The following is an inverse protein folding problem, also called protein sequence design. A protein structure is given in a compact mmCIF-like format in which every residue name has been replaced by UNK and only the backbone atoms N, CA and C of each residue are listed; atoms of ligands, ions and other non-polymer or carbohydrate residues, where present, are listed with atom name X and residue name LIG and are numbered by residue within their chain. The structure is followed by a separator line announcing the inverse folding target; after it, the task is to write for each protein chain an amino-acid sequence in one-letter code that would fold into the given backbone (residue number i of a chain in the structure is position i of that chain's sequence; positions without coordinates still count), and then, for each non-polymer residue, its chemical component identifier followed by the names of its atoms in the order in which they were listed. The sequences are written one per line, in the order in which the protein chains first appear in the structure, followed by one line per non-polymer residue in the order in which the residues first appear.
data_IF_721507368062
#
_entry.id   IF_721507368062
#
_cell.length_a   1.000
_cell.length_b   1.000
_cell.length_c   1.000
_cell.angle_alpha   90.00
_cell.angle_beta   90.00
_cell.angle_gamma   90.00
#
_symmetry.space_group_name_H-M   'P 1'
#
loop_
_entity.id
_entity.type
_entity.pdbx_description
1 polymer ?
#
# COMPACT_ATOMS: atom_id res chain seq x y z
N UNK A 1 26.09 3.94 10.07
CA UNK A 1 24.82 4.52 9.82
C UNK A 1 24.86 5.64 10.69
N UNK A 2 24.48 6.71 10.58
CA UNK A 2 24.07 7.73 11.21
C UNK A 2 22.97 7.47 12.72
N UNK A 3 23.61 8.10 13.80
CA UNK A 3 22.45 7.96 14.80
C UNK A 3 21.90 9.02 15.40
N UNK A 4 22.42 9.59 15.09
CA UNK A 4 21.88 11.57 15.54
C UNK A 4 20.51 11.19 15.71
N UNK A 5 19.85 11.84 16.54
CA UNK A 5 18.49 12.17 16.55
C UNK A 5 18.12 13.32 15.91
N UNK A 6 16.81 13.08 15.51
CA UNK A 6 16.38 14.27 14.43
C UNK A 6 15.98 15.52 15.56
N UNK A 7 16.18 16.81 15.45
CA UNK A 7 15.56 17.50 16.26
C UNK A 7 14.54 18.15 15.36
N UNK A 8 12.95 18.11 15.85
CA UNK A 8 12.39 18.40 15.18
C UNK A 8 11.60 20.00 15.16
N UNK A 9 12.11 21.00 16.18
CA UNK A 9 11.93 22.26 16.67
C UNK A 9 12.92 23.14 15.69
N UNK A 10 12.10 24.37 16.14
CA UNK A 10 13.02 25.43 15.95
C UNK A 10 14.46 25.69 16.03
N UNK A 11 15.17 26.82 15.35
CA UNK A 11 16.56 26.73 16.01
C UNK A 11 15.89 28.08 17.53
N UNK A 12 14.69 28.79 17.07
CA UNK A 12 14.70 29.49 18.21
C UNK A 12 14.01 29.15 19.60
N UNK A 13 13.17 27.64 18.97
CA UNK A 13 13.13 26.91 20.70
C UNK A 13 13.93 26.44 20.91
N UNK A 14 14.83 25.84 20.54
CA UNK A 14 15.94 25.27 20.65
C UNK A 14 17.12 26.43 21.90
N UNK A 15 17.34 27.61 21.23
CA UNK A 15 17.94 28.62 21.64
C UNK A 15 17.46 28.70 23.47
N UNK A 16 16.01 28.80 23.34
CA UNK A 16 15.32 29.33 24.59
C UNK A 16 15.74 28.22 25.54
N UNK A 17 15.39 26.95 25.06
CA UNK A 17 15.46 25.93 26.07
C UNK A 17 16.89 25.26 26.00
N UNK A 18 18.12 25.68 25.92
CA UNK A 18 19.11 25.24 25.78
C UNK A 18 19.59 24.04 25.00
N UNK A 19 18.95 23.70 24.47
CA UNK A 19 18.82 22.13 23.74
C UNK A 19 19.94 22.53 21.65
N UNK A 20 20.46 23.87 21.78
CA UNK A 20 21.35 24.33 20.76
C UNK A 20 22.22 23.49 20.55
N UNK A 21 22.57 22.85 21.23
CA UNK A 21 23.83 21.55 20.23
C UNK A 21 23.30 20.46 20.15
N UNK A 22 21.83 19.97 20.31
CA UNK A 22 21.46 18.95 19.62
C UNK A 22 20.59 19.59 18.25
N UNK A 23 20.22 20.81 18.20
CA UNK A 23 19.50 21.16 17.35
C UNK A 23 20.32 21.12 15.65
N UNK A 24 21.85 22.06 16.10
CA UNK A 24 22.85 21.65 15.69
C UNK A 24 23.63 20.53 15.23
N UNK A 25 23.98 19.78 16.18
CA UNK A 25 23.82 17.96 15.96
C UNK A 25 22.75 17.79 14.44
N UNK A 26 21.80 17.86 15.03
CA UNK A 26 20.76 17.35 14.05
C UNK A 26 20.45 17.96 12.82
N UNK A 27 21.30 19.11 12.22
CA UNK A 27 21.59 19.73 11.26
C UNK A 27 22.27 19.45 11.05
N UNK A 28 23.33 19.09 11.28
CA UNK A 28 24.55 18.88 10.55
C UNK A 28 24.50 17.79 10.12
N UNK A 29 23.75 16.71 10.44
CA UNK A 29 23.70 15.22 9.72
C UNK A 29 22.23 15.25 8.64
N UNK A 30 21.56 16.58 9.12
CA UNK A 30 20.57 16.72 7.80
C UNK A 30 20.88 17.15 6.79
N UNK A 31 22.05 18.20 6.71
CA UNK A 31 23.14 18.74 5.52
C UNK A 31 23.73 17.51 5.15
N UNK A 32 24.57 16.56 5.33
CA UNK A 32 25.33 15.56 5.37
C UNK A 32 24.50 14.57 4.81
N UNK A 33 23.06 14.22 5.30
CA UNK A 33 21.76 13.24 4.28
C UNK A 33 21.58 14.12 2.75
N UNK A 34 21.11 15.15 3.25
CA UNK A 34 21.16 16.29 1.88
C UNK A 34 22.11 15.80 0.77
N UNK A 35 23.40 16.05 1.11
CA UNK A 35 24.80 15.86 0.32
C UNK A 35 24.55 14.53 0.09
N UNK A 36 24.13 13.43 0.41
CA UNK A 36 24.06 12.54 -0.40
C UNK A 36 23.14 12.12 -1.27
N UNK A 37 21.89 12.43 -0.68
CA UNK A 37 20.93 12.59 -1.90
C UNK A 37 21.67 13.50 -2.99
N UNK A 38 21.95 14.50 -2.87
CA UNK A 38 21.94 14.96 -3.89
C UNK A 38 23.55 14.11 -4.81
N UNK A 39 24.39 13.90 -3.99
CA UNK A 39 25.57 13.09 -5.03
C UNK A 39 24.76 11.86 -5.75
N UNK A 40 24.16 10.77 -4.99
CA UNK A 40 23.58 10.13 -5.14
C UNK A 40 22.85 10.01 -6.66
N UNK A 41 21.88 11.71 -7.68
CA UNK A 41 21.62 11.65 -7.72
C UNK A 41 22.28 12.59 -9.32
N UNK A 42 23.45 13.27 -8.75
CA UNK A 42 24.25 14.06 -9.54
C UNK A 42 24.67 12.98 -10.75
N UNK A 43 25.09 13.61 -11.38
CA UNK A 43 25.13 13.31 -13.00
C UNK A 43 24.50 12.31 -14.02
N UNK A 44 23.16 12.17 -13.31
CA UNK A 44 22.01 11.65 -14.59
C UNK A 44 21.50 12.95 -14.96
N UNK A 45 21.60 12.97 -16.48
CA UNK A 45 21.40 14.17 -17.20
C UNK A 45 19.45 13.83 -17.78
N UNK A 46 19.62 12.50 -17.75
CA UNK A 46 17.76 12.25 -18.21
C UNK A 46 16.87 11.68 -17.13
N UNK A 47 15.35 11.65 -17.41
CA UNK A 47 14.86 10.30 -16.54
C UNK A 47 15.25 9.23 -16.60
N UNK A 48 15.60 8.80 -17.96
CA UNK A 48 15.11 7.05 -18.73
C UNK A 48 16.49 6.71 -18.16
N UNK A 49 17.81 7.02 -17.67
CA UNK A 49 18.91 6.67 -17.63
C UNK A 49 18.66 6.60 -16.04
N UNK A 50 18.15 7.24 -14.85
CA UNK A 50 18.24 7.09 -13.35
C UNK A 50 18.13 5.79 -12.35
N UNK A 51 19.02 4.96 -12.23
CA UNK A 51 18.56 4.22 -11.18
C UNK A 51 18.58 4.65 -9.92
N UNK A 52 17.14 4.92 -10.19
CA UNK A 52 16.70 6.00 -8.50
C UNK A 52 16.74 4.47 -7.88
N UNK A 53 16.93 3.18 -7.70
CA UNK A 53 17.13 2.14 -6.60
C UNK A 53 18.43 2.12 -5.81
N UNK A 54 19.62 1.78 -7.28
CA UNK A 54 20.22 1.96 -6.79
C UNK A 54 20.70 3.60 -5.72
N UNK A 55 20.14 4.55 -6.00
CA UNK A 55 20.73 5.63 -5.30
C UNK A 55 19.74 5.61 -4.13
N UNK A 56 19.06 5.62 -3.83
CA UNK A 56 18.52 5.19 -2.91
C UNK A 56 19.06 3.95 -2.05
N UNK A 57 19.53 3.04 -2.42
CA UNK A 57 20.43 2.20 -1.63
C UNK A 57 21.26 2.51 -1.18
N UNK A 58 21.79 3.80 -1.66
CA UNK A 58 23.45 4.22 -1.54
C UNK A 58 23.35 5.17 -0.30
N UNK A 59 22.06 5.88 -0.12
CA UNK A 59 21.74 6.89 0.67
C UNK A 59 21.32 5.86 1.71
N UNK A 60 20.36 4.97 1.97
CA UNK A 60 20.40 4.12 2.98
C UNK A 60 21.18 3.42 3.53
N UNK A 61 22.11 3.27 3.27
CA UNK A 61 23.65 2.73 3.66
C UNK A 61 24.13 3.23 4.95
N UNK A 62 23.90 4.83 4.67
CA UNK A 62 24.42 6.06 5.18
C UNK A 62 23.32 6.16 6.74
N UNK A 63 22.22 6.72 6.04
CA UNK A 63 21.68 7.08 7.08
C UNK A 63 19.82 6.36 6.45
N UNK A 64 19.24 6.55 8.46
CA UNK A 64 18.13 6.05 8.58
C UNK A 64 16.88 6.80 7.51
N UNK A 65 15.90 5.87 7.29
CA UNK A 65 14.84 6.13 6.52
C UNK A 65 14.13 7.41 7.15
N UNK A 66 14.16 7.44 8.94
CA UNK A 66 13.71 8.81 9.39
C UNK A 66 14.31 9.93 9.16
N UNK A 67 15.43 9.65 8.76
CA UNK A 67 16.28 11.11 8.30
C UNK A 67 16.09 11.36 6.97
N UNK A 68 16.15 10.35 6.24
CA UNK A 68 15.81 10.72 4.72
C UNK A 68 14.62 11.43 4.86
N UNK A 69 13.68 10.51 4.88
CA UNK A 69 12.21 11.53 4.76
C UNK A 69 12.02 12.69 5.11
N UNK A 70 13.00 13.12 6.56
CA UNK A 70 12.57 14.36 6.89
C UNK A 70 13.17 15.01 6.18
N UNK A 71 14.16 14.81 5.52
CA UNK A 71 15.02 15.89 4.35
C UNK A 71 14.57 16.02 3.09
N UNK A 72 13.84 15.15 2.60
CA UNK A 72 12.69 15.07 1.38
C UNK A 72 11.83 15.42 1.72
N UNK A 73 10.80 15.44 2.92
CA UNK A 73 9.84 15.92 2.78
C UNK A 73 9.74 17.43 3.23
N UNK A 74 10.59 17.79 4.23
CA UNK A 74 11.35 19.22 4.36
C UNK A 74 11.49 20.27 2.96
N UNK A 75 11.86 19.21 1.77
CA UNK A 75 12.05 19.66 0.80
C UNK A 75 10.91 19.98 -0.07
N UNK A 76 10.40 18.68 -0.03
CA UNK A 76 9.11 18.70 -1.04
C UNK A 76 7.91 19.42 -0.85
N UNK A 77 7.85 19.95 0.63
CA UNK A 77 6.96 20.84 1.50
C UNK A 77 7.52 22.44 0.92
N UNK A 78 8.52 22.57 0.90
CA UNK A 78 8.99 23.84 0.58
C UNK A 78 9.01 24.22 -0.57
N UNK A 79 8.91 23.27 -1.72
CA UNK A 79 8.88 23.38 -3.27
C UNK A 79 7.79 22.37 -3.55
N UNK A 80 6.42 22.83 -3.15
CA UNK A 80 5.31 22.45 -3.22
C UNK A 80 4.32 23.02 -4.50
N UNK A 81 4.96 24.06 -4.33
CA UNK A 81 4.42 25.08 -5.50
C UNK A 81 4.65 24.03 -7.36
N UNK A 82 5.82 23.70 -6.99
CA UNK A 82 6.57 23.21 -8.65
C UNK A 82 5.93 21.93 -9.15
N UNK A 83 5.08 22.01 -10.16
CA UNK A 83 4.14 21.39 -11.02
C UNK A 83 5.26 19.91 -11.55
N UNK A 84 6.60 19.50 -10.90
CA UNK A 84 7.01 18.22 -11.63
C UNK A 84 7.43 17.39 -10.17
N UNK A 85 6.90 18.09 -9.18
CA UNK A 85 6.58 16.90 -7.81
C UNK A 85 5.42 16.65 -7.91
N UNK A 86 5.24 15.61 -8.11
CA UNK A 86 3.63 14.64 -7.84
C UNK A 86 3.13 15.15 -6.65
N UNK A 87 1.66 14.40 -6.83
CA UNK A 87 0.73 15.07 -6.27
C UNK A 87 0.30 14.17 -4.74
N UNK A 88 0.97 12.52 -5.24
CA UNK A 88 1.63 12.12 -4.41
C UNK A 88 2.76 12.25 -3.31
N UNK A 89 3.87 12.88 -3.38
CA UNK A 89 4.76 12.80 -2.81
C UNK A 89 4.37 14.32 -2.18
N UNK A 90 3.60 15.41 -2.62
CA UNK A 90 3.04 16.62 -1.83
C UNK A 90 2.67 15.91 -0.65
N UNK A 91 1.12 15.45 -0.83
CA UNK A 91 0.42 14.87 0.27
C UNK A 91 1.28 13.97 0.81
N UNK A 92 2.62 12.88 0.83
CA UNK A 92 2.78 12.27 1.73
C UNK A 92 3.70 12.81 2.56
N UNK A 93 4.29 14.08 1.79
CA UNK A 93 5.35 15.25 2.43
C UNK A 93 4.63 16.01 3.77
N UNK A 94 3.40 16.09 3.96
CA UNK A 94 2.77 16.86 4.59
C UNK A 94 2.82 16.20 5.84
N UNK A 95 2.31 14.41 5.84
CA UNK A 95 2.40 13.59 6.65
C UNK A 95 3.27 13.84 7.71
N UNK A 96 4.24 14.11 7.29
CA UNK A 96 5.96 14.14 8.09
C UNK A 96 5.92 15.85 8.71
N UNK A 97 6.07 15.39 10.21
CA UNK A 97 6.06 16.92 10.56
C UNK A 97 7.69 17.56 10.50
N UNK A 98 7.86 18.96 10.13
CA UNK A 98 9.32 19.29 10.19
C UNK A 98 9.03 20.96 10.89
N UNK A 99 10.02 20.78 11.56
CA UNK A 99 10.49 22.15 11.74
C UNK A 99 9.83 23.30 11.00
N UNK A 100 9.64 24.15 11.63
CA UNK A 100 8.92 25.59 10.75
C UNK A 100 9.83 26.54 11.46
N UNK A 101 11.13 26.60 10.35
CA UNK A 101 11.79 28.69 10.50
C UNK A 101 11.22 28.95 9.79
N UNK A 102 11.31 30.51 10.73
CA UNK A 102 10.30 31.54 10.18
C UNK A 102 11.11 32.04 8.66
N UNK A 103 11.93 31.97 8.14
CA UNK A 103 12.69 31.80 6.89
C UNK A 103 13.15 30.16 6.50
N UNK A 104 12.27 30.01 5.76
CA UNK A 104 12.21 28.39 5.13
C UNK A 104 13.17 28.65 3.88
N UNK A 105 13.82 30.01 3.64
CA UNK A 105 15.85 29.87 2.86
C UNK A 105 16.57 29.50 3.86
N UNK A 106 16.29 29.63 5.05
CA UNK A 106 17.66 29.66 5.57
C UNK A 106 18.20 28.52 6.30
N UNK A 107 16.89 27.26 5.44
CA UNK A 107 17.45 26.04 5.77
C UNK A 107 18.24 25.02 4.41
N UNK A 108 19.53 25.26 5.62
CA UNK A 108 21.08 24.43 4.72
C UNK A 108 20.44 23.26 4.11
N UNK A 109 19.57 22.34 4.91
CA UNK A 109 19.39 21.29 3.95
C UNK A 109 18.33 20.68 3.16
N UNK A 110 18.16 21.59 2.49
CA UNK A 110 16.93 21.27 1.36
C UNK A 110 17.76 20.98 0.39
N UNK A 111 16.95 20.47 -0.71
CA UNK A 111 17.61 19.67 -1.90
C UNK A 111 17.35 20.73 -3.23
N UNK A 112 18.80 21.36 -3.69
CA UNK A 112 18.04 22.65 -4.59
C UNK A 112 18.65 22.25 -5.85
N UNK A 113 19.87 21.44 -5.55
CA UNK A 113 20.83 21.41 -7.40
C UNK A 113 20.32 20.27 -7.73
N UNK A 114 19.26 19.68 -7.51
CA UNK A 114 19.30 18.32 -7.91
C UNK A 114 17.77 18.75 -9.34
N UNK A 115 17.63 18.63 -10.52
CA UNK A 115 16.11 18.41 -11.26
C UNK A 115 14.79 17.76 -10.43
N UNK A 116 14.16 19.24 -10.02
CA UNK A 116 12.83 17.99 -9.57
C UNK A 116 11.89 16.83 -9.94
N UNK A 117 12.30 16.92 -11.18
CA UNK A 117 11.39 15.40 -11.76
C UNK A 117 12.48 13.93 -10.96
N UNK A 118 13.77 14.61 -10.95
CA UNK A 118 14.20 13.53 -11.03
C UNK A 118 14.44 12.88 -8.93
N UNK A 119 14.88 14.27 -8.45
CA UNK A 119 13.80 14.35 -7.19
C UNK A 119 12.85 13.72 -6.94
N UNK A 120 11.13 13.86 -7.29
CA UNK A 120 10.34 13.31 -7.43
C UNK A 120 9.91 11.32 -7.65
N UNK A 121 11.24 11.12 -8.45
CA UNK A 121 11.43 9.67 -8.41
C UNK A 121 12.03 9.27 -7.17
N UNK A 122 13.48 9.35 -7.04
CA UNK A 122 14.21 9.61 -5.83
C UNK A 122 12.98 9.39 -4.69
N UNK A 123 12.39 10.10 -4.17
CA UNK A 123 11.09 10.27 -3.08
C UNK A 123 10.29 9.18 -3.09
N UNK A 124 9.87 8.80 -4.33
CA UNK A 124 8.94 7.67 -5.06
C UNK A 124 9.31 6.47 -4.27
N UNK A 125 10.46 5.93 -5.42
CA UNK A 125 11.37 4.79 -4.78
C UNK A 125 11.83 4.80 -3.48
N UNK A 126 12.41 5.92 -2.97
CA UNK A 126 12.60 5.76 -1.31
C UNK A 126 11.61 5.26 -0.51
N UNK A 127 10.29 5.77 -0.11
CA UNK A 127 8.95 5.40 0.38
C UNK A 127 8.60 4.44 -0.71
N UNK A 128 8.61 3.92 -1.49
CA UNK A 128 8.64 2.31 -1.72
C UNK A 128 9.52 1.10 -1.19
N UNK A 129 10.93 1.44 -1.21
CA UNK A 129 11.94 0.58 -0.52
C UNK A 129 11.35 0.66 0.88
N UNK A 130 10.85 1.29 1.54
CA UNK A 130 11.00 1.94 2.78
C UNK A 130 9.77 0.62 3.15
N UNK A 131 8.61 1.00 2.33
CA UNK A 131 7.40 -0.24 2.40
C UNK A 131 7.91 -1.47 2.45
N UNK A 132 8.26 -1.55 1.10
CA UNK A 132 9.13 -3.02 1.14
C UNK A 132 9.58 -3.44 2.63
N UNK A 133 10.14 -3.01 3.31
CA UNK A 133 10.76 -3.85 4.74
C UNK A 133 9.65 -3.68 5.62
N UNK A 134 8.15 -3.02 5.17
CA UNK A 134 7.20 -2.84 6.27
C UNK A 134 7.04 -4.05 6.38
N UNK A 135 6.22 -4.88 7.53
CA UNK A 135 5.37 -6.11 7.50
C UNK A 135 4.34 -5.58 7.14
N UNK A 136 3.44 -6.50 6.33
CA UNK A 136 2.33 -6.57 6.08
C UNK A 136 1.37 -6.68 7.81
N UNK A 137 0.04 -5.19 7.71
CA UNK A 137 -1.00 -5.18 8.45
C UNK A 137 -2.04 -6.02 8.06
N UNK A 138 -2.63 -6.19 8.87
CA UNK A 138 -4.55 -7.04 8.56
C UNK A 138 -4.92 -6.27 7.78
N UNK A 139 -4.85 -4.68 7.77
CA UNK A 139 -5.59 -3.77 6.63
C UNK A 139 -4.90 -4.17 5.04
N UNK A 140 -3.45 -4.44 5.58
CA UNK A 140 -3.08 -4.36 3.81
C UNK A 140 -3.45 -5.54 3.11
N UNK A 141 -3.83 -6.46 3.83
CA UNK A 141 -4.48 -8.20 3.72
C UNK A 141 -5.90 -7.79 3.25
N UNK A 142 -6.50 -6.64 3.91
CA UNK A 142 -7.60 -6.86 3.47
C UNK A 142 -8.33 -5.71 2.26
N UNK A 143 -7.37 -4.38 2.17
CA UNK A 143 -7.28 -3.92 1.23
C UNK A 143 -7.03 -4.94 -0.28
N UNK A 144 -6.01 -5.61 -0.40
CA UNK A 144 -5.11 -6.55 -1.44
C UNK A 144 -6.72 -7.93 -1.82
N UNK A 145 -7.23 -7.73 -0.88
CA UNK A 145 -8.48 -9.08 -0.93
C UNK A 145 -9.74 -8.23 -1.64
N UNK A 146 -9.94 -6.64 -0.76
CA UNK A 146 -10.64 -6.29 -1.93
C UNK A 146 -10.52 -5.86 -3.54
N UNK A 147 -9.27 -5.54 -3.65
CA UNK A 147 -8.46 -5.32 -4.94
C UNK A 147 -8.48 -6.25 -5.79
N UNK A 148 -8.45 -7.67 -5.27
CA UNK A 148 -8.43 -8.96 -5.70
C UNK A 148 -10.07 -9.26 -6.17
N UNK A 149 -10.75 -9.05 -5.60
CA UNK A 149 -12.48 -9.18 -5.48
C UNK A 149 -12.98 -8.21 -6.93
N UNK A 150 -12.24 -6.64 -6.61
CA UNK A 150 -12.76 -5.71 -7.55
C UNK A 150 -12.39 -5.93 -9.05
N UNK A 151 -11.47 -6.35 -9.01
CA UNK A 151 -10.51 -7.16 -10.51
C UNK A 151 -11.62 -8.15 -11.07
N UNK A 152 -11.95 -8.89 -10.24
CA UNK A 152 -12.19 -10.09 -10.90
C UNK A 152 -14.09 -9.92 -11.50
N UNK A 153 -14.67 -8.91 -10.27
CA UNK A 153 -16.39 -8.15 -10.75
C UNK A 153 -16.12 -7.60 -12.03
N UNK A 154 -14.73 -7.09 -12.14
CA UNK A 154 -14.75 -6.07 -13.77
C UNK A 154 -14.53 -7.08 -14.72
N UNK A 155 -13.70 -8.08 -14.58
CA UNK A 155 -13.36 -9.15 -16.03
C UNK A 155 -14.71 -9.32 -16.20
N UNK A 156 -15.23 -8.67 -17.07
CA UNK A 156 -16.74 -9.59 -17.95
C UNK A 156 -16.13 -10.41 -18.59
N UNK A 157 -15.17 -10.79 -19.28
CA UNK A 157 -14.55 -11.75 -20.15
C UNK A 157 -13.54 -12.70 -19.65
N UNK A 158 -13.39 -14.02 -19.61
CA UNK A 158 -12.14 -14.95 -19.35
C UNK A 158 -11.52 -14.92 -20.18
N UNK A 159 -10.04 -14.28 -19.31
CA UNK A 159 -8.53 -13.77 -20.12
C UNK A 159 -7.82 -15.07 -20.39
N UNK A 160 -8.39 -16.60 -20.72
CA UNK A 160 -8.06 -17.76 -20.74
C UNK A 160 -8.46 -17.72 -22.57
N UNK A 161 -7.21 -18.66 -23.11
CA UNK A 161 -7.36 -18.57 -24.80
C UNK A 161 -9.04 -19.90 -24.85
N UNK A 162 -9.07 -20.61 -23.82
CA UNK A 162 -10.71 -21.10 -23.91
C UNK A 162 -12.04 -20.81 -23.31
N UNK A 163 -11.84 -19.38 -23.04
CA UNK A 163 -12.69 -18.66 -22.37
C UNK A 163 -13.39 -19.27 -21.28
N UNK A 164 -12.57 -20.19 -20.10
CA UNK A 164 -13.02 -20.13 -19.01
C UNK A 164 -12.18 -19.64 -17.92
N UNK A 165 -11.83 -18.59 -18.02
CA UNK A 165 -10.59 -18.48 -16.81
C UNK A 165 -10.55 -16.83 -16.51
N UNK A 166 -10.74 -16.65 -15.59
CA UNK A 166 -11.06 -15.33 -15.26
C UNK A 166 -9.46 -14.98 -14.17
N UNK A 167 -8.55 -14.49 -14.79
CA UNK A 167 -7.42 -14.17 -14.34
C UNK A 167 -6.85 -12.81 -13.72
N UNK A 168 -6.56 -12.39 -12.41
CA UNK A 168 -6.20 -11.30 -11.71
C UNK A 168 -5.12 -11.89 -10.84
N UNK A 169 -3.72 -11.04 -11.29
CA UNK A 169 -2.49 -10.65 -10.42
C UNK A 169 -2.81 -10.05 -8.95
N UNK A 170 -2.08 -10.84 -8.07
CA UNK A 170 -1.85 -10.38 -6.89
C UNK A 170 -0.83 -9.05 -7.25
N UNK A 171 -0.94 -7.74 -6.38
CA UNK A 171 -0.11 -7.01 -6.66
C UNK A 171 1.44 -7.17 -6.09
N UNK A 172 2.22 -6.89 -7.11
CA UNK A 172 3.84 -6.89 -6.73
C UNK A 172 4.34 -6.35 -5.35
N UNK A 173 3.81 -5.34 -4.96
CA UNK A 173 4.07 -4.93 -3.66
C UNK A 173 3.73 -5.77 -2.80
N UNK A 174 2.05 -5.96 -2.59
CA UNK A 174 1.60 -7.21 -1.84
C UNK A 174 2.85 -8.56 -1.42
N UNK A 175 2.83 -9.31 -2.71
CA UNK A 175 3.85 -10.22 -2.72
C UNK A 175 5.54 -10.55 -2.34
N UNK A 176 5.71 -9.17 -2.43
CA UNK A 176 7.32 -8.47 -2.11
C UNK A 176 7.01 -8.80 -0.44
N UNK A 177 5.95 -8.53 0.10
CA UNK A 177 6.11 -8.35 1.49
C UNK A 177 5.58 -9.53 2.03
N UNK A 178 4.84 -10.35 1.60
CA UNK A 178 3.84 -11.19 1.89
C UNK A 178 4.39 -12.51 2.39
N UNK A 179 4.80 -12.90 3.64
CA UNK A 179 5.13 -14.44 4.20
C UNK A 179 3.91 -15.61 3.61
N UNK A 180 3.96 -16.61 4.01
CA UNK A 180 3.57 -17.96 3.47
C UNK A 180 2.17 -17.44 4.27
N UNK A 181 2.19 -17.46 5.71
CA UNK A 181 0.63 -16.79 6.55
C UNK A 181 0.29 -15.81 6.06
N UNK A 182 0.36 -14.40 5.68
CA UNK A 182 0.00 -13.31 5.36
C UNK A 182 -0.68 -14.13 3.70
N UNK A 183 0.12 -14.90 2.70
CA UNK A 183 -0.87 -15.20 1.49
C UNK A 183 -1.92 -16.29 2.15
N UNK A 184 -1.52 -17.59 3.10
CA UNK A 184 -3.22 -17.79 3.58
C UNK A 184 -4.52 -17.42 4.32
N UNK A 185 -3.82 -16.05 5.58
CA UNK A 185 -4.99 -15.41 5.41
C UNK A 185 -5.58 -14.13 4.26
N UNK A 186 -5.09 -13.74 3.23
CA UNK A 186 -5.23 -13.36 1.89
C UNK A 186 -6.30 -14.28 1.47
N UNK A 187 -6.33 -15.31 1.06
CA UNK A 187 -7.22 -16.64 0.69
C UNK A 187 -7.84 -16.95 1.53
N UNK A 188 -7.90 -17.12 2.94
CA UNK A 188 -9.36 -16.88 3.54
C UNK A 188 -9.96 -16.30 3.72
N UNK A 189 -9.48 -14.63 3.24
CA UNK A 189 -10.41 -13.53 3.05
C UNK A 189 -11.44 -13.72 1.91
N UNK A 190 -10.93 -14.12 0.72
CA UNK A 190 -11.71 -14.35 -0.23
C UNK A 190 -12.69 -15.69 -0.30
N UNK A 191 -13.36 -15.38 -1.15
CA UNK A 191 -14.75 -16.02 -1.05
C UNK A 191 -14.59 -17.28 -2.48
N UNK A 192 -13.28 -17.76 -2.70
CA UNK A 192 -13.10 -18.63 -3.11
C UNK A 192 -12.35 -19.93 -2.27
N UNK A 193 -12.22 -21.19 -3.22
CA UNK A 193 -11.48 -22.39 -2.49
C UNK A 193 -10.80 -22.79 -3.40
N UNK A 194 -9.55 -23.24 -3.17
CA UNK A 194 -8.61 -23.81 -4.32
C UNK A 194 -8.73 -25.20 -4.64
N UNK A 195 -8.84 -25.25 -6.07
CA UNK A 195 -8.97 -26.18 -7.15
C UNK A 195 -7.64 -27.17 -7.10
N UNK A 196 -7.98 -28.37 -7.11
CA UNK A 196 -6.49 -29.62 -7.33
C UNK A 196 -6.98 -29.67 -9.08
N UNK A 197 -5.68 -29.78 -9.67
CA UNK A 197 -6.18 -29.98 -11.15
C UNK A 197 -6.77 -30.74 -11.69
N UNK A 198 -7.55 -32.10 -11.17
CA UNK A 198 -7.88 -32.95 -11.29
C UNK A 198 -9.64 -33.06 -10.78
N UNK A 199 -9.61 -31.19 -10.44
CA UNK A 199 -11.19 -30.89 -10.17
C UNK A 199 -11.61 -29.21 -11.73
N UNK A 200 -10.72 -30.16 -12.48
CA UNK A 200 -11.24 -28.72 -13.51
C UNK A 200 -11.52 -29.26 -14.71
N UNK A 201 -11.70 -30.36 -14.75
CA UNK A 201 -13.05 -30.94 -16.20
C UNK A 201 -14.04 -30.59 -16.15
N UNK A 202 -14.46 -29.85 -17.46
CA UNK A 202 -16.31 -29.25 -17.46
C UNK A 202 -16.39 -28.06 -16.54
N UNK A 203 -15.78 -28.08 -15.85
CA UNK A 203 -16.32 -26.64 -14.84
C UNK A 203 -16.18 -25.30 -15.64
N UNK A 204 -17.39 -24.30 -15.70
CA UNK A 204 -17.14 -23.16 -16.30
C UNK A 204 -16.96 -21.94 -14.76
N UNK A 205 -16.57 -21.10 -15.14
CA UNK A 205 -16.15 -19.67 -13.41
C UNK A 205 -15.14 -20.26 -13.06
N UNK A 206 -13.94 -20.84 -13.35
CA UNK A 206 -12.60 -20.83 -12.97
C UNK A 206 -12.02 -19.77 -12.73
N UNK A 207 -11.50 -19.36 -11.48
CA UNK A 207 -10.77 -17.45 -11.14
C UNK A 207 -9.56 -18.45 -11.43
N UNK A 208 -8.36 -17.85 -11.80
CA UNK A 208 -6.97 -18.00 -11.71
C UNK A 208 -6.31 -16.86 -11.15
N UNK A 209 -6.14 -16.85 -9.88
CA UNK A 209 -5.05 -15.91 -8.72
C UNK A 209 -3.46 -15.71 -9.15
N UNK A 210 -2.80 -15.27 -9.54
CA UNK A 210 -1.84 -15.12 -10.32
C UNK A 210 -0.42 -14.52 -9.20
N UNK A 211 -0.04 -15.23 -8.45
CA UNK A 211 0.44 -15.44 -7.24
C UNK A 211 2.54 -14.74 -7.24
N UNK A 212 2.70 -14.55 -8.67
CA UNK A 212 4.09 -14.33 -8.56
C UNK A 212 4.64 -13.98 -10.24
N UNK A 213 4.40 -15.03 -10.79
CA UNK A 213 4.99 -14.75 -12.57
C UNK A 213 4.07 -15.75 -13.28
N UNK A 214 3.35 -15.50 -14.58
CA UNK A 214 2.69 -16.09 -15.62
C UNK A 214 2.67 -17.82 -14.76
N UNK A 215 3.79 -18.39 -15.00
CA UNK A 215 3.52 -19.80 -14.42
C UNK A 215 3.24 -20.13 -13.49
N UNK A 216 3.11 -19.27 -12.50
CA UNK A 216 2.81 -19.94 -10.44
C UNK A 216 0.90 -19.24 -10.93
N UNK A 217 0.35 -19.81 -10.78
CA UNK A 217 -1.22 -19.23 -10.63
C UNK A 217 -1.65 -20.18 -9.71
N UNK A 218 -3.01 -20.17 -8.86
CA UNK A 218 -3.37 -20.54 -8.23
C UNK A 218 -5.12 -20.74 -8.42
N UNK A 219 -5.60 -21.77 -8.97
CA UNK A 219 -6.70 -22.08 -9.59
C UNK A 219 -7.88 -22.13 -8.46
N UNK A 220 -9.17 -21.20 -8.65
CA UNK A 220 -10.17 -20.93 -7.97
C UNK A 220 -11.34 -21.47 -7.97
N UNK A 221 -12.54 -21.50 -7.57
CA UNK A 221 -13.57 -21.62 -7.36
C UNK A 221 -14.37 -21.07 -6.75
N UNK A 222 -15.37 -20.16 -6.51
CA UNK A 222 -16.48 -19.61 -5.68
C UNK A 222 -17.08 -20.68 -4.55
N UNK A 223 -16.57 -20.08 -3.37
CA UNK A 223 -17.20 -21.49 -2.36
C UNK A 223 -18.93 -21.41 -2.34
N UNK A 224 -19.51 -22.47 -2.38
CA UNK A 224 -20.22 -23.47 -1.93
C UNK A 224 -21.18 -22.27 -0.65
N UNK A 225 -21.82 -21.41 -0.80
CA UNK A 225 -22.15 -20.98 0.44
C UNK A 225 -22.68 -22.00 1.58
N UNK A 226 -22.56 -21.88 2.74
CA UNK A 226 -22.91 -22.41 3.83
C UNK A 226 -24.23 -22.93 3.69
N UNK A 227 -24.74 -24.21 4.27
CA UNK A 227 -26.13 -24.34 3.99
C UNK A 227 -27.15 -23.47 5.04
N UNK A 228 -26.39 -23.10 6.45
CA UNK A 228 -26.90 -22.50 7.44
C UNK A 228 -26.82 -20.97 6.78
N UNK A 229 -26.12 -20.36 5.49
CA UNK A 229 -26.40 -19.02 5.24
C UNK A 229 -27.11 -19.08 4.09
N UNK A 230 -27.37 -20.13 3.79
CA UNK A 230 -28.96 -20.32 2.88
C UNK A 230 -30.17 -20.67 3.32
N UNK A 231 -29.84 -21.25 4.84
CA UNK A 231 -31.36 -21.47 5.13
C UNK A 231 -31.41 -20.00 5.91
N UNK A 232 -30.95 -18.80 6.05
CA UNK A 232 -30.99 -17.57 6.76
C UNK A 232 -31.40 -16.54 5.74
N UNK A 233 -30.75 -16.82 4.42
CA UNK A 233 -31.38 -15.82 3.33
C UNK A 233 -32.30 -16.32 2.51
N UNK A 234 -32.83 -17.57 2.70
CA UNK A 234 -34.59 -17.42 2.30
C UNK A 234 -35.49 -16.87 3.08
N UNK A 235 -36.04 -15.88 2.09
CA UNK A 235 -37.00 -15.18 3.03
C UNK A 235 -38.18 -16.48 3.36
N UNK A 236 -38.38 -15.68 4.57
CA UNK A 236 -39.80 -16.70 5.19
C UNK A 236 -40.54 -17.44 4.43
N UNK A 237 -40.69 -18.22 4.01
CA UNK A 237 -41.93 -18.22 3.33
C UNK A 237 -42.99 -18.55 4.24
N UNK A 238 -44.01 -17.43 4.34
CA UNK A 238 -45.22 -17.95 4.74
C UNK A 238 -45.62 -19.02 5.21
N UNK A 239 -45.33 -19.61 6.20
CA UNK A 239 -46.36 -20.86 6.64
C UNK A 239 -47.56 -20.69 6.67
N UNK A 240 -48.32 -21.58 5.64
CA UNK A 240 -49.64 -21.55 5.35
C UNK A 240 -50.67 -21.61 6.50
N UNK A 241 -50.95 -20.77 6.95
CA UNK A 241 -52.13 -20.67 8.32
C UNK A 241 -52.95 -21.44 8.47
N UNK A 242 -52.85 -22.47 9.12
CA UNK A 242 -53.38 -24.13 10.15
C UNK A 242 -54.94 -23.81 9.58
N UNK A 243 -56.06 -24.36 8.93
CA UNK A 243 -57.25 -24.40 8.09
C UNK A 243 -57.84 -23.86 10.14
N UNK A 244 -58.79 -22.91 10.50
CA UNK A 244 -60.00 -22.57 11.28
C UNK A 244 -60.80 -23.17 11.49
N UNK A 245 -60.45 -24.30 12.50
CA UNK A 245 -61.73 -25.49 12.84
C UNK A 245 -62.64 -24.74 12.73
N UNK A 246 -63.68 -25.38 11.93
CA UNK A 246 -64.87 -24.78 12.11
C UNK A 246 -66.00 -25.01 13.22
N UNK A 247 -66.44 -23.89 13.83
CA UNK A 247 -67.53 -24.33 14.70
C UNK A 247 -68.86 -25.16 14.47
N UNK A 248 -68.85 -26.17 15.08
CA UNK A 248 -69.92 -26.57 14.74
C UNK A 248 -71.26 -25.99 15.70
N UNK A 249 -72.54 -26.06 14.62
CA UNK A 249 -73.62 -25.33 15.47
C UNK A 249 -74.21 -26.96 16.18
N UNK A 250 -74.50 -27.17 17.48
CA UNK A 250 -75.21 -28.13 17.80
C UNK A 250 -76.90 -27.99 17.73
N UNK A 251 -77.65 -28.45 17.24
CA UNK A 251 -78.93 -28.10 16.59
C UNK A 251 -79.94 -28.47 18.02
N UNK A 252 -80.57 -26.90 18.60
CA UNK A 252 -81.75 -27.15 19.67
C UNK A 252 -83.01 -28.08 19.05
N UNK A 253 -83.12 -28.59 20.51
CA UNK A 253 -83.99 -29.15 20.71
C UNK A 253 -84.61 -28.93 22.06
#
# INVERSE_FOLDING_TARGET
MDKTPIYKESYEYAYQHGEGDQHIASNRANIACRDAIEKAIAGHQGLNTFDAAAAVRDVVKQFSYERIFYVLANTVQTQGWDGRVSQSNKKWAQTIPVAFERNKRDVSYLITRTHPGLLDIFVSKARHEFLLKQPLKAADIKAEAAHILERFQAAQEPNSPNGTHYMVQVSPDFLARAGTKDTDRLMSMLPFQSLSLSGLEGRKGIYALILKDENRFQKLVLRKPSVRRRLQEQPAVDAPKPPSKGRTKEPER
#
